data_IF_206818312041
#
_entry.id   IF_206818312041
#
_cell.length_a   1.000
_cell.length_b   1.000
_cell.length_c   1.000
_cell.angle_alpha   90.00
_cell.angle_beta   90.00
_cell.angle_gamma   90.00
#
_symmetry.space_group_name_H-M   'P 1'
#
loop_
_entity.id
_entity.type
_entity.pdbx_description
1 polymer ?
#
# COMPACT_ATOMS: atom_id res chain seq x y z
N UNK A 1 -11.84 11.73 6.52
CA UNK A 1 -11.57 12.35 5.84
C UNK A 1 -11.01 13.87 6.14
N UNK A 2 -12.06 14.36 7.67
CA UNK A 2 -10.50 15.29 8.26
C UNK A 2 -9.71 15.32 9.16
N UNK A 3 -9.47 13.94 9.77
CA UNK A 3 -8.48 13.43 10.66
C UNK A 3 -6.82 13.13 9.69
N UNK A 4 -7.01 12.22 8.08
CA UNK A 4 -6.22 11.84 7.25
C UNK A 4 -5.53 13.20 6.31
N UNK A 5 -6.58 13.63 5.74
CA UNK A 5 -6.91 14.24 4.30
C UNK A 5 -6.75 13.76 3.43
N UNK A 6 -7.32 12.29 3.23
CA UNK A 6 -7.82 11.48 2.44
C UNK A 6 -8.95 11.47 1.72
N UNK A 7 -8.58 12.09 0.45
CA UNK A 7 -9.31 12.15 -0.41
C UNK A 7 -10.30 11.29 -0.88
N UNK A 8 -12.01 11.77 -0.91
CA UNK A 8 -13.14 11.01 -1.05
C UNK A 8 -14.23 11.41 -2.02
N UNK A 9 -13.89 10.90 -3.32
CA UNK A 9 -14.90 11.38 -4.47
C UNK A 9 -16.35 10.67 -4.14
N UNK A 10 -16.99 11.36 -5.31
CA UNK A 10 -18.59 10.98 -5.61
C UNK A 10 -18.71 9.69 -6.34
N UNK A 11 -17.35 9.09 -7.08
CA UNK A 11 -17.89 7.82 -7.58
C UNK A 11 -18.04 6.98 -6.45
N UNK A 12 -16.95 7.08 -5.47
CA UNK A 12 -16.63 6.18 -3.71
C UNK A 12 -18.75 6.01 -3.24
N UNK A 13 -19.12 7.69 -2.67
CA UNK A 13 -19.90 7.84 -2.05
C UNK A 13 -21.47 7.45 -2.71
N UNK A 14 -21.58 7.73 -3.75
CA UNK A 14 -22.74 7.40 -4.51
C UNK A 14 -22.94 6.18 -5.65
N UNK A 15 -21.24 5.53 -5.71
CA UNK A 15 -21.43 4.24 -6.73
C UNK A 15 -20.82 3.36 -5.56
N UNK A 16 -19.43 2.94 -5.80
CA UNK A 16 -19.15 1.94 -4.73
C UNK A 16 -19.96 1.24 -3.65
N UNK A 17 -19.84 2.83 -2.56
CA UNK A 17 -20.89 2.24 -1.23
C UNK A 17 -22.07 1.48 -1.39
N UNK A 18 -23.01 1.76 -2.42
CA UNK A 18 -24.13 1.13 -2.77
C UNK A 18 -24.09 0.24 -3.76
N UNK A 19 -22.86 0.02 -4.57
CA UNK A 19 -22.71 -1.33 -5.33
C UNK A 19 -22.95 -2.86 -4.19
N UNK A 20 -23.88 -3.56 -4.39
CA UNK A 20 -24.02 -4.77 -4.07
C UNK A 20 -23.49 -5.73 -4.31
N UNK A 21 -22.61 -5.45 -5.55
CA UNK A 21 -21.76 -6.44 -6.36
C UNK A 21 -20.27 -5.98 -6.15
N UNK A 22 -20.10 -5.14 -5.45
CA UNK A 22 -18.72 -5.08 -4.62
C UNK A 22 -18.18 -6.11 -3.70
N UNK A 23 -17.24 -6.60 -4.04
CA UNK A 23 -16.18 -7.44 -3.45
C UNK A 23 -15.15 -6.82 -2.69
N UNK A 24 -15.02 -6.78 -1.39
CA UNK A 24 -14.25 -6.79 -0.52
C UNK A 24 -13.09 -7.38 -0.07
N UNK A 25 -12.16 -7.73 -1.36
CA UNK A 25 -11.14 -8.63 -1.25
C UNK A 25 -9.80 -8.26 -1.42
N UNK A 26 -8.86 -7.99 -0.43
CA UNK A 26 -7.72 -7.37 -0.41
C UNK A 26 -6.53 -8.20 -0.83
N UNK A 27 -6.93 -9.90 -1.36
CA UNK A 27 -5.99 -10.47 -2.11
C UNK A 27 -5.74 -10.05 -3.16
N UNK A 28 -6.56 -9.30 -4.39
CA UNK A 28 -6.20 -9.31 -6.02
C UNK A 28 -5.22 -8.16 -5.65
N UNK A 29 -5.84 -7.08 -5.12
CA UNK A 29 -5.04 -5.62 -4.91
C UNK A 29 -3.54 -5.88 -4.59
N UNK A 30 -3.38 -6.86 -3.16
CA UNK A 30 -2.01 -6.80 -2.49
C UNK A 30 -1.13 -7.73 -4.06
N UNK A 31 -1.70 -8.58 -4.52
CA UNK A 31 -1.17 -9.41 -5.89
C UNK A 31 -0.90 -8.51 -6.86
N UNK A 32 -1.36 -7.48 -7.08
CA UNK A 32 -1.39 -6.32 -8.57
C UNK A 32 -0.04 -5.52 -7.54
N UNK A 33 0.19 -5.59 -6.55
CA UNK A 33 0.95 -4.66 -5.67
C UNK A 33 2.54 -5.48 -5.60
N UNK A 34 2.32 -6.87 -5.70
CA UNK A 34 3.71 -7.38 -5.74
C UNK A 34 3.85 -7.49 -6.91
N UNK A 35 3.13 -7.64 -8.18
CA UNK A 35 3.31 -7.52 -9.39
C UNK A 35 3.89 -6.57 -10.24
N UNK A 36 3.46 -5.35 -9.87
CA UNK A 36 4.20 -4.05 -10.09
C UNK A 36 5.52 -3.60 -9.50
N UNK A 37 5.49 -4.23 -8.45
CA UNK A 37 7.16 -4.40 -7.55
C UNK A 37 8.01 -5.20 -8.15
N UNK A 38 7.54 -6.44 -8.83
CA UNK A 38 8.09 -7.35 -9.24
C UNK A 38 8.71 -6.96 -10.63
N UNK A 39 8.23 -6.38 -11.67
CA UNK A 39 8.01 -6.02 -13.15
C UNK A 39 9.09 -4.57 -13.19
N UNK A 40 8.90 -3.41 -12.36
CA UNK A 40 9.59 -2.26 -12.50
C UNK A 40 9.88 -1.24 -11.42
N UNK A 41 9.47 -2.16 -9.67
CA UNK A 41 9.52 -1.98 -9.14
C UNK A 41 8.73 -0.42 -8.35
N UNK A 42 7.72 -0.38 -8.95
CA UNK A 42 6.54 0.38 -8.60
C UNK A 42 5.24 -0.14 -8.10
N UNK A 43 5.66 -1.07 -6.95
CA UNK A 43 4.73 -1.31 -5.85
C UNK A 43 4.22 -0.37 -5.22
N UNK A 44 5.01 0.65 -4.83
CA UNK A 44 4.01 1.89 -3.83
C UNK A 44 3.19 2.44 -4.79
N UNK A 45 3.50 3.39 -6.42
CA UNK A 45 2.75 3.55 -7.02
C UNK A 45 1.45 3.09 -7.12
N UNK A 46 1.54 1.54 -7.54
CA UNK A 46 0.63 0.86 -7.58
C UNK A 46 -0.44 0.94 -6.61
N UNK A 47 0.06 0.34 -5.08
CA UNK A 47 -0.71 1.13 -3.61
C UNK A 47 -1.54 2.51 -4.10
N UNK A 48 -0.95 3.71 -4.12
CA UNK A 48 -1.02 5.11 -4.01
C UNK A 48 -2.62 5.02 -5.16
N UNK A 49 -1.76 4.48 -6.46
CA UNK A 49 -3.26 4.45 -7.87
C UNK A 49 -4.45 3.46 -7.65
N UNK A 50 -3.97 2.24 -6.69
CA UNK A 50 -5.87 1.70 -6.20
C UNK A 50 -6.08 2.51 -5.09
N UNK A 51 -5.74 2.97 -4.34
CA UNK A 51 -6.45 4.18 -3.24
C UNK A 51 -6.68 5.11 -3.69
N UNK A 52 -6.12 5.89 -4.91
CA UNK A 52 -7.38 6.76 -5.70
C UNK A 52 -8.37 5.70 -6.21
N UNK A 53 -8.53 4.84 -7.27
CA UNK A 53 -9.23 4.35 -7.73
C UNK A 53 -10.57 3.73 -7.16
N UNK A 54 -10.24 3.70 -5.68
CA UNK A 54 -11.35 2.69 -5.16
C UNK A 54 -12.04 4.08 -4.30
N UNK A 55 -11.06 5.00 -3.55
CA UNK A 55 -11.29 5.57 -2.54
C UNK A 55 -12.37 7.32 -3.22
N UNK A 56 -11.79 7.67 -5.04
CA UNK A 56 -12.09 9.03 -5.29
C UNK A 56 -12.77 8.46 -6.34
N UNK A 57 -12.55 7.01 -7.27
CA UNK A 57 -13.25 7.15 -8.70
C UNK A 57 -14.43 6.25 -8.44
N UNK A 58 -14.03 5.10 -7.10
CA UNK A 58 -15.48 4.28 -7.37
C UNK A 58 -15.26 2.99 -7.68
N UNK A 59 -14.05 2.63 -8.09
CA UNK A 59 -13.80 0.95 -8.52
C UNK A 59 -13.46 0.21 -7.81
N UNK A 60 -13.90 -0.65 -8.41
CA UNK A 60 -13.73 -2.33 -8.43
C UNK A 60 -12.36 -2.87 -8.08
N UNK A 61 -11.70 -2.14 -7.29
CA UNK A 61 -10.57 -2.79 -6.88
C UNK A 61 -10.16 -4.28 -6.73
N UNK A 62 -11.21 -5.35 -6.43
CA UNK A 62 -10.56 -6.64 -6.53
C UNK A 62 -11.07 -7.47 -8.02
N UNK A 63 -11.25 -6.54 -8.75
CA UNK A 63 -11.82 -6.96 -10.06
C UNK A 63 -10.39 -7.30 -11.33
N UNK A 64 -9.88 -8.03 -11.49
CA UNK A 64 -8.61 -8.37 -12.12
C UNK A 64 -8.23 -7.02 -13.29
N UNK A 65 -9.49 -7.06 -13.93
CA UNK A 65 -9.49 -6.12 -15.49
C UNK A 65 -9.40 -4.56 -15.08
N UNK A 66 -9.83 -4.34 -13.61
CA UNK A 66 -9.70 -2.63 -13.38
C UNK A 66 -7.77 -2.90 -12.58
N UNK A 67 -7.55 -3.93 -12.31
CA UNK A 67 -6.08 -3.72 -11.76
C UNK A 67 -5.07 -3.37 -12.74
N UNK A 68 -5.61 -4.21 -13.92
CA UNK A 68 -4.61 -4.32 -14.97
C UNK A 68 -4.72 -3.06 -15.95
N UNK A 69 -6.06 -2.25 -15.52
CA UNK A 69 -6.14 -0.95 -16.39
C UNK A 69 -5.24 0.11 -15.57
N UNK A 70 -5.34 -0.08 -14.31
CA UNK A 70 -4.39 0.94 -13.51
C UNK A 70 -2.65 0.81 -13.88
N UNK A 71 -2.43 -0.38 -14.45
CA UNK A 71 -1.30 -1.35 -14.58
C UNK A 71 -0.67 -0.21 -15.25
N UNK A 72 -1.80 -0.46 -16.48
CA UNK A 72 -1.25 0.27 -18.11
C UNK A 72 -1.10 1.94 -18.18
N UNK A 73 -2.24 2.35 -16.61
CA UNK A 73 -2.02 3.95 -16.20
C UNK A 73 -0.67 4.19 -15.83
N UNK A 74 -0.22 3.56 -15.48
CA UNK A 74 1.29 3.42 -14.88
C UNK A 74 2.03 3.63 -15.34
N UNK A 75 2.17 2.96 -16.95
CA UNK A 75 3.04 2.63 -18.13
C UNK A 75 3.86 1.12 -18.31
N UNK A 76 3.28 0.40 -17.47
CA UNK A 76 3.52 -0.92 -17.25
C UNK A 76 3.23 -1.82 -18.49
N UNK A 77 3.77 -2.21 -19.02
CA UNK A 77 3.74 -3.87 -19.97
C UNK A 77 2.57 -4.46 -19.20
N UNK A 78 1.50 -4.18 -20.36
CA UNK A 78 0.35 -5.24 -19.55
C UNK A 78 0.53 -6.97 -19.90
N UNK A 79 1.36 -7.50 -20.76
CA UNK A 79 1.52 -8.65 -20.82
C UNK A 79 2.82 -8.90 -19.51
N UNK A 80 3.19 -8.29 -19.22
CA UNK A 80 4.63 -8.32 -18.05
C UNK A 80 3.75 -8.37 -16.66
N UNK A 81 2.94 -7.02 -16.49
CA UNK A 81 2.14 -7.43 -15.14
C UNK A 81 1.29 -8.54 -15.27
N UNK A 82 0.36 -8.82 -16.36
CA UNK A 82 -0.33 -10.50 -16.54
C UNK A 82 0.29 -11.45 -15.84
N UNK A 83 1.36 -11.54 -16.38
CA UNK A 83 2.00 -12.65 -15.97
C UNK A 83 2.69 -12.34 -14.22
N UNK A 84 3.15 -11.32 -13.84
CA UNK A 84 3.59 -11.20 -12.94
C UNK A 84 2.59 -11.33 -11.76
N UNK A 85 1.39 -10.99 -12.44
CA UNK A 85 -0.01 -11.03 -11.23
C UNK A 85 -0.39 -12.86 -11.25
N UNK A 86 -0.82 -13.14 -12.22
CA UNK A 86 -0.46 -14.35 -12.24
C UNK A 86 0.26 -15.26 -11.33
N UNK A 87 1.43 -15.37 -11.56
CA UNK A 87 2.32 -15.20 -10.36
C UNK A 87 2.56 -14.88 -8.66
N UNK A 88 2.03 -13.77 -8.58
CA UNK A 88 1.32 -13.42 -7.57
C UNK A 88 0.21 -14.13 -6.80
N UNK A 89 -0.73 -14.29 -7.50
CA UNK A 89 -1.87 -14.63 -7.08
C UNK A 89 -2.04 -15.74 -5.80
N UNK A 90 -2.61 -16.26 -5.02
CA UNK A 90 -2.46 -17.27 -4.27
C UNK A 90 -1.41 -17.14 -2.89
N UNK A 91 -0.39 -18.73 -3.25
CA UNK A 91 0.33 -18.94 -2.70
C UNK A 91 1.62 -17.58 -2.14
N UNK A 92 2.15 -17.22 -3.34
CA UNK A 92 2.94 -15.63 -2.91
C UNK A 92 2.10 -14.49 -1.81
N UNK A 93 0.87 -14.37 -2.58
CA UNK A 93 0.32 -13.28 -1.76
C UNK A 93 0.04 -13.08 0.04
N UNK A 94 -0.63 -14.81 -0.30
CA UNK A 94 -0.90 -15.59 1.18
C UNK A 94 0.36 -15.65 2.09
N UNK A 95 1.59 -15.55 1.55
CA UNK A 95 2.81 -15.78 2.61
C UNK A 95 3.42 -14.23 2.78
N UNK A 96 3.15 -13.35 1.59
CA UNK A 96 3.15 -11.96 1.76
C UNK A 96 1.98 -11.17 3.12
N UNK A 97 1.13 -11.32 3.36
CA UNK A 97 0.39 -11.69 4.16
C UNK A 97 0.60 -11.63 5.54
N UNK A 98 1.05 -13.56 5.30
CA UNK A 98 1.15 -13.72 6.66
C UNK A 98 2.76 -13.72 7.37
N UNK A 99 3.75 -12.81 6.72
CA UNK A 99 4.66 -12.27 6.85
C UNK A 99 4.88 -11.09 7.35
N UNK A 100 3.60 -10.79 6.45
CA UNK A 100 3.24 -8.87 7.22
C UNK A 100 3.25 -8.87 8.04
N UNK A 101 1.39 -9.76 9.19
CA UNK A 101 1.08 -10.36 10.06
C UNK A 101 2.40 -10.64 10.89
N UNK A 102 3.17 -11.65 10.86
CA UNK A 102 4.18 -11.43 11.68
C UNK A 102 4.88 -10.61 12.23
N UNK A 103 5.34 -9.57 11.24
CA UNK A 103 6.11 -8.56 11.78
C UNK A 103 5.36 -7.42 12.50
N UNK A 104 3.99 -7.60 11.98
CA UNK A 104 3.19 -6.65 13.21
C UNK A 104 3.06 -7.19 14.75
N UNK A 105 2.93 -8.49 14.49
CA UNK A 105 3.15 -8.61 16.02
C UNK A 105 4.25 -8.50 16.45
N UNK A 106 5.71 -9.06 15.64
CA UNK A 106 6.96 -8.86 16.22
C UNK A 106 7.04 -6.95 16.42
N UNK A 107 6.58 -6.32 16.14
CA UNK A 107 6.62 -4.98 15.74
C UNK A 107 5.77 -4.45 17.49
N UNK A 108 4.90 -5.51 18.08
CA UNK A 108 3.89 -4.73 19.29
C UNK A 108 3.11 -4.16 19.00
N UNK A 109 2.96 -3.88 17.19
CA UNK A 109 1.69 -3.26 16.46
C UNK A 109 0.37 -4.01 16.71
N UNK A 110 -0.60 -3.20 16.49
CA UNK A 110 -2.22 -3.67 16.12
C UNK A 110 -3.15 -3.64 15.20
N UNK A 111 -2.43 -2.74 14.10
CA UNK A 111 -3.09 -2.79 12.46
C UNK A 111 -2.22 -2.19 11.78
N UNK A 112 -3.07 -2.01 10.76
CA UNK A 112 -2.38 -1.28 9.13
C UNK A 112 -2.80 0.13 9.20
N UNK A 113 -2.48 1.14 8.92
CA UNK A 113 -0.54 0.85 8.49
C UNK A 113 0.30 0.90 9.85
N UNK A 114 1.13 0.19 9.76
CA UNK A 114 2.65 0.72 10.59
C UNK A 114 3.61 0.62 9.51
N UNK A 115 4.51 1.30 10.24
CA UNK A 115 5.68 1.93 9.83
C UNK A 115 6.89 1.90 10.64
N UNK A 116 7.75 0.60 9.96
CA UNK A 116 9.01 0.34 10.70
C UNK A 116 9.96 1.02 10.22
N UNK A 117 10.85 1.52 11.09
CA UNK A 117 12.24 1.84 10.29
C UNK A 117 13.20 0.86 11.11
N UNK A 118 13.94 -0.05 10.26
CA UNK A 118 15.04 -0.85 10.04
C UNK A 118 16.52 0.16 10.36
N UNK A 119 17.16 -0.43 11.12
CA UNK A 119 18.86 0.11 10.82
C UNK A 119 19.67 -1.07 10.15
N UNK A 120 20.94 -0.77 9.75
CA UNK A 120 21.72 -1.58 9.11
C UNK A 120 22.02 -2.92 9.48
N UNK A 121 21.75 -3.21 10.88
CA UNK A 121 22.19 -4.31 11.82
C UNK A 121 20.81 -5.11 12.25
N UNK A 122 19.67 -4.68 11.81
CA UNK A 122 18.48 -5.36 11.41
C UNK A 122 17.60 -5.10 12.85
N UNK A 123 17.48 -3.67 13.77
CA UNK A 123 16.75 -3.46 13.96
C UNK A 123 16.34 -2.66 13.92
N UNK A 124 14.69 -3.40 14.27
CA UNK A 124 13.26 -2.39 13.80
C UNK A 124 12.37 -1.70 14.58
N UNK A 125 12.51 -0.43 15.08
CA UNK A 125 11.63 0.49 15.74
C UNK A 125 10.16 1.24 15.02
N UNK A 126 9.06 0.86 15.66
CA UNK A 126 7.82 1.74 15.45
C UNK A 126 7.92 2.86 14.69
N UNK A 127 7.59 3.60 13.85
CA UNK A 127 7.89 5.00 13.58
C UNK A 127 5.82 5.44 13.72
N UNK A 128 5.99 6.38 15.01
CA UNK A 128 4.37 6.83 15.17
C UNK A 128 3.97 7.87 14.05
N UNK A 129 2.63 7.36 13.39
CA UNK A 129 2.57 7.67 11.90
C UNK A 129 1.45 9.18 12.91
N UNK A 130 0.68 8.35 13.83
CA UNK A 130 -0.77 8.94 13.86
C UNK A 130 -0.80 10.35 14.67
N UNK A 131 0.38 11.20 14.44
CA UNK A 131 0.42 12.61 15.19
C UNK A 131 0.54 13.25 14.05
N UNK A 132 1.06 12.64 12.93
CA UNK A 132 1.04 12.94 11.38
C UNK A 132 -0.10 12.84 10.64
N UNK A 133 -0.95 12.51 10.33
CA UNK A 133 -2.31 12.30 9.53
C UNK A 133 -2.84 13.62 9.50
N UNK A 134 -2.49 14.09 8.01
CA UNK A 134 -3.17 15.60 7.71
C UNK A 134 -1.79 16.44 7.78
N UNK A 135 -0.82 16.03 8.08
CA UNK A 135 0.34 17.42 8.07
C UNK A 135 1.44 16.49 7.54
N UNK A 136 1.78 16.54 6.19
CA UNK A 136 2.64 15.82 5.12
C UNK A 136 4.03 16.10 5.22
N UNK A 137 4.35 17.36 5.27
CA UNK A 137 5.64 18.37 5.58
C UNK A 137 6.07 18.27 6.83
N UNK A 138 5.22 18.02 7.86
CA UNK A 138 5.74 17.88 9.71
C UNK A 138 6.50 16.35 9.81
N UNK A 139 5.24 15.51 8.98
CA UNK A 139 6.25 13.80 8.65
C UNK A 139 7.38 13.70 8.12
N UNK A 140 7.44 14.17 7.11
CA UNK A 140 8.89 14.31 6.14
C UNK A 140 10.03 14.75 7.12
N UNK A 141 9.47 15.87 7.59
CA UNK A 141 10.18 16.20 8.57
C UNK A 141 10.77 15.49 9.88
N UNK A 142 10.18 14.91 10.59
CA UNK A 142 10.03 13.96 11.58
C UNK A 142 11.02 12.65 11.07
N UNK A 143 10.43 12.03 9.68
CA UNK A 143 11.53 10.98 9.20
C UNK A 143 12.81 11.16 8.41
N UNK A 144 13.40 12.60 8.22
CA UNK A 144 14.70 13.19 8.10
C UNK A 144 15.59 13.13 9.44
N UNK A 145 14.89 13.79 10.54
CA UNK A 145 15.20 13.17 11.83
C UNK A 145 15.53 12.24 12.31
N UNK A 146 14.70 10.94 12.07
CA UNK A 146 15.05 9.84 11.92
C UNK A 146 16.03 9.19 11.76
N UNK A 147 16.11 9.31 10.36
CA UNK A 147 17.41 8.80 9.21
C UNK A 147 18.24 9.57 9.98
N UNK A 148 18.49 10.66 10.47
CA UNK A 148 19.67 11.00 10.64
C UNK A 148 20.50 10.31 11.79
N UNK A 149 19.63 10.66 13.25
CA UNK A 149 19.59 9.85 14.58
C UNK A 149 20.37 8.62 13.63
N UNK A 150 19.65 7.67 13.56
CA UNK A 150 19.98 6.08 12.89
C UNK A 150 21.35 6.15 12.01
N UNK A 151 21.87 7.18 11.11
CA UNK A 151 23.27 7.01 11.21
C UNK A 151 24.59 7.93 11.76
N UNK A 152 23.86 8.53 12.60
CA UNK A 152 24.81 8.65 13.58
C UNK A 152 25.16 7.69 15.25
N UNK A 153 24.25 7.03 14.65
CA UNK A 153 24.33 5.67 16.21
C UNK A 153 24.78 4.79 15.56
N UNK A 154 25.76 4.34 14.18
CA UNK A 154 25.63 3.54 13.46
C UNK A 154 27.05 3.47 13.71
N UNK A 155 27.83 4.67 13.49
CA UNK A 155 29.75 4.85 14.07
C UNK A 155 29.70 4.06 15.21
#
# INVERSE_FOLDING_TARGET
AELSGQPFGDGYFNGLLNDQGAVLDSEPPISAILAAQAVTGQGLAMLQRIQHAHYVEGRRIADVQVLTALAGELGLSLLSFSNAYQAACGRQTQGHIAASRVLLAQAGAQGFPTLLLEDGRGHMRVLELSHYLGHPQQWLSYLRAELVRQASTSE
#
